data_IF_894140056006
#
_entry.id   IF_894140056006
#
_cell.length_a   1.000
_cell.length_b   1.000
_cell.length_c   1.000
_cell.angle_alpha   90.00
_cell.angle_beta   90.00
_cell.angle_gamma   90.00
#
_symmetry.space_group_name_H-M   'P 1'
#
loop_
_entity.id
_entity.type
_entity.pdbx_description
1 polymer ?
#
# COMPACT_ATOMS: atom_id res chain seq x y z
N UNK A 1 -97.16 -43.41 16.19
CA UNK A 1 -96.27 -42.90 16.80
C UNK A 1 -94.83 -44.14 15.71
N UNK A 2 -93.93 -42.69 15.48
CA UNK A 2 -92.97 -43.06 15.06
C UNK A 2 -91.85 -41.98 15.60
N UNK A 3 -90.75 -42.81 16.15
CA UNK A 3 -89.82 -41.80 16.52
C UNK A 3 -88.90 -41.23 15.75
N UNK A 4 -88.97 -40.08 15.87
CA UNK A 4 -87.76 -39.43 14.82
C UNK A 4 -86.48 -39.30 16.04
N UNK A 5 -85.79 -40.42 15.35
CA UNK A 5 -84.05 -40.60 16.26
C UNK A 5 -83.46 -39.37 15.81
N UNK A 6 -83.07 -39.07 16.40
CA UNK A 6 -82.19 -37.98 16.37
C UNK A 6 -80.61 -37.86 15.58
N UNK A 7 -80.50 -37.54 14.63
CA UNK A 7 -79.07 -37.48 14.18
C UNK A 7 -78.14 -37.81 14.71
N UNK A 8 -77.37 -38.66 14.96
CA UNK A 8 -76.53 -38.44 15.53
C UNK A 8 -75.24 -37.71 14.97
N UNK A 9 -74.58 -36.73 15.77
CA UNK A 9 -73.37 -35.63 15.30
C UNK A 9 -72.41 -36.52 14.92
N UNK A 10 -71.31 -36.51 13.83
CA UNK A 10 -69.84 -37.27 14.00
C UNK A 10 -69.43 -36.52 15.02
N UNK A 11 -68.65 -37.59 15.60
CA UNK A 11 -68.04 -37.16 16.80
C UNK A 11 -67.08 -36.52 16.46
N UNK A 12 -66.39 -35.94 15.31
CA UNK A 12 -65.88 -34.72 15.13
C UNK A 12 -66.41 -33.47 15.39
N UNK A 13 -67.08 -32.90 14.80
CA UNK A 13 -68.46 -31.82 14.80
C UNK A 13 -68.80 -31.66 16.34
N UNK A 14 -69.36 -33.10 17.15
CA UNK A 14 -69.81 -32.73 18.47
C UNK A 14 -68.80 -32.43 19.32
N UNK A 15 -67.07 -32.41 19.10
CA UNK A 15 -66.19 -31.93 19.48
C UNK A 15 -65.45 -30.51 19.13
N UNK A 16 -65.43 -30.43 17.89
CA UNK A 16 -65.64 -28.68 17.97
C UNK A 16 -66.31 -28.26 18.50
N UNK A 17 -67.79 -28.60 18.71
CA UNK A 17 -68.48 -27.78 19.11
C UNK A 17 -68.26 -27.51 20.70
N UNK A 18 -67.79 -28.64 21.56
CA UNK A 18 -67.60 -28.61 23.00
C UNK A 18 -66.63 -27.56 23.29
N UNK A 19 -65.46 -27.52 22.26
CA UNK A 19 -64.40 -26.79 22.34
C UNK A 19 -64.39 -25.44 22.16
N UNK A 20 -65.89 -25.17 20.96
CA UNK A 20 -65.74 -23.32 21.17
C UNK A 20 -66.78 -23.54 22.15
N UNK A 21 -67.82 -23.91 22.70
CA UNK A 21 -68.39 -23.89 23.86
C UNK A 21 -67.61 -23.18 24.91
N UNK A 22 -66.59 -24.40 24.83
CA UNK A 22 -65.86 -24.17 26.39
C UNK A 22 -64.81 -23.14 26.45
N UNK A 23 -64.42 -22.77 24.97
CA UNK A 23 -63.60 -21.45 24.73
C UNK A 23 -64.82 -20.04 25.03
N UNK A 24 -65.98 -20.26 24.35
CA UNK A 24 -66.70 -19.16 24.72
C UNK A 24 -66.99 -18.78 26.00
N UNK A 25 -67.28 -19.83 27.13
CA UNK A 25 -67.31 -19.90 28.41
C UNK A 25 -66.75 -19.81 29.19
N UNK A 26 -65.52 -19.57 28.66
CA UNK A 26 -63.82 -19.27 29.45
C UNK A 26 -64.03 -17.71 29.36
N UNK A 27 -64.44 -17.01 27.87
CA UNK A 27 -64.50 -15.88 27.78
C UNK A 27 -64.86 -14.91 28.32
N UNK A 28 -66.35 -15.57 27.89
CA UNK A 28 -67.48 -15.00 28.88
C UNK A 28 -67.20 -14.20 30.55
N UNK A 29 -66.73 -15.63 31.35
CA UNK A 29 -66.13 -15.60 32.51
C UNK A 29 -65.12 -14.64 32.77
N UNK A 30 -64.13 -14.38 31.86
CA UNK A 30 -63.56 -12.90 31.83
C UNK A 30 -61.95 -13.02 32.78
N UNK A 31 -62.49 -14.44 33.58
CA UNK A 31 -61.52 -14.05 34.87
C UNK A 31 -59.81 -15.27 33.97
N UNK A 32 -59.92 -15.82 33.03
CA UNK A 32 -59.19 -16.92 32.71
C UNK A 32 -58.73 -16.55 31.09
N UNK A 33 -57.69 -16.47 30.87
CA UNK A 33 -57.50 -16.40 29.31
C UNK A 33 -57.97 -17.82 28.74
N UNK A 34 -58.32 -17.79 27.42
CA UNK A 34 -58.85 -19.15 26.99
C UNK A 34 -57.64 -19.51 26.17
N UNK A 35 -56.96 -20.50 26.63
CA UNK A 35 -55.88 -20.89 26.46
C UNK A 35 -56.20 -22.47 26.48
N UNK A 36 -55.11 -23.16 25.72
CA UNK A 36 -55.29 -25.02 25.23
C UNK A 36 -55.31 -25.56 26.70
N UNK A 37 -54.49 -25.80 27.64
CA UNK A 37 -54.67 -26.11 28.48
C UNK A 37 -55.88 -25.79 29.86
N UNK A 38 -56.61 -24.49 29.86
CA UNK A 38 -57.69 -24.21 30.09
C UNK A 38 -59.28 -24.68 29.35
N UNK A 39 -59.19 -24.51 28.36
CA UNK A 39 -59.98 -25.07 27.43
C UNK A 39 -60.17 -26.53 27.76
N UNK A 40 -59.31 -27.21 27.38
CA UNK A 40 -58.80 -28.87 27.78
C UNK A 40 -59.86 -29.36 28.85
N UNK A 41 -58.76 -28.65 30.04
CA UNK A 41 -59.81 -28.89 31.50
C UNK A 41 -60.90 -28.84 31.36
N UNK A 42 -61.52 -27.57 30.91
CA UNK A 42 -62.97 -27.32 30.64
C UNK A 42 -64.28 -28.44 29.62
N UNK A 43 -63.52 -28.61 28.67
CA UNK A 43 -63.98 -29.68 27.82
C UNK A 43 -63.73 -31.26 28.12
N UNK A 44 -62.73 -31.73 29.52
CA UNK A 44 -62.85 -32.61 30.29
C UNK A 44 -63.86 -32.81 31.23
N UNK A 45 -63.85 -31.55 31.94
CA UNK A 45 -64.96 -31.44 32.74
C UNK A 45 -66.34 -32.03 32.90
N UNK A 46 -66.27 -31.06 31.69
CA UNK A 46 -68.00 -31.14 30.82
C UNK A 46 -68.33 -31.90 30.20
N UNK A 47 -67.47 -33.00 29.07
CA UNK A 47 -68.25 -33.50 28.45
C UNK A 47 -67.27 -35.35 28.67
N UNK A 48 -66.94 -34.98 29.37
CA UNK A 48 -66.09 -36.59 30.20
C UNK A 48 -64.95 -36.76 29.21
N UNK A 49 -64.76 -36.15 27.86
CA UNK A 49 -63.90 -36.74 26.15
C UNK A 49 -63.50 -35.40 25.91
N UNK A 50 -61.84 -35.17 25.48
CA UNK A 50 -61.53 -33.91 25.49
C UNK A 50 -60.78 -34.41 24.00
N UNK A 51 -60.06 -35.40 24.59
CA UNK A 51 -59.25 -35.93 22.76
C UNK A 51 -58.07 -35.41 23.35
N UNK A 52 -57.24 -35.72 22.37
CA UNK A 52 -55.70 -35.11 21.97
C UNK A 52 -55.78 -34.12 22.08
N UNK A 53 -54.69 -33.44 22.60
CA UNK A 53 -54.54 -31.77 22.92
C UNK A 53 -53.89 -31.36 20.96
N UNK A 54 -53.93 -32.19 20.61
CA UNK A 54 -53.70 -31.71 18.91
C UNK A 54 -55.00 -31.30 18.49
N UNK A 55 -56.12 -31.99 18.89
CA UNK A 55 -57.05 -32.00 17.75
C UNK A 55 -57.72 -30.60 18.81
N UNK A 56 -57.63 -30.70 19.87
CA UNK A 56 -58.25 -29.53 20.60
C UNK A 56 -57.61 -28.02 20.43
N UNK A 57 -56.12 -28.23 20.10
CA UNK A 57 -55.54 -26.90 19.67
C UNK A 57 -56.23 -26.39 18.42
N UNK A 58 -56.11 -27.20 17.52
CA UNK A 58 -56.68 -27.32 16.31
C UNK A 58 -58.13 -26.33 16.17
N UNK A 59 -58.65 -26.99 16.83
CA UNK A 59 -60.80 -26.88 17.04
C UNK A 59 -60.21 -25.46 17.78
N UNK A 60 -59.42 -24.87 18.62
CA UNK A 60 -59.59 -23.43 19.25
C UNK A 60 -58.46 -22.79 18.46
N UNK A 61 -57.68 -23.24 17.50
CA UNK A 61 -57.53 -22.06 16.34
C UNK A 61 -58.14 -21.50 15.37
N UNK A 62 -59.16 -22.32 15.05
CA UNK A 62 -60.15 -22.72 14.10
C UNK A 62 -60.74 -20.75 14.81
N UNK A 63 -61.69 -21.44 16.21
CA UNK A 63 -62.43 -20.44 16.89
C UNK A 63 -61.64 -19.60 17.01
N UNK A 64 -60.55 -19.43 17.45
CA UNK A 64 -60.13 -18.00 17.67
C UNK A 64 -60.02 -17.23 16.52
N UNK A 65 -59.74 -17.69 15.29
CA UNK A 65 -59.82 -16.90 13.85
C UNK A 65 -61.18 -16.44 13.76
N UNK A 66 -61.99 -17.54 14.00
CA UNK A 66 -63.58 -17.02 13.68
C UNK A 66 -63.93 -16.28 14.21
N UNK A 67 -63.55 -16.34 15.41
CA UNK A 67 -63.84 -14.98 16.75
C UNK A 67 -63.56 -14.23 17.37
N UNK A 68 -62.11 -13.91 16.24
CA UNK A 68 -61.45 -12.92 16.46
C UNK A 68 -60.75 -12.48 17.62
N UNK A 69 -60.39 -13.71 18.23
CA UNK A 69 -59.56 -13.91 19.68
C UNK A 69 -58.17 -13.04 19.51
N UNK A 70 -57.90 -12.18 20.54
CA UNK A 70 -56.92 -11.74 21.09
C UNK A 70 -56.58 -11.66 22.32
N UNK A 71 -55.73 -12.92 22.96
CA UNK A 71 -55.84 -12.88 24.21
C UNK A 71 -55.07 -10.87 25.18
N UNK A 72 -54.47 -10.84 24.29
CA UNK A 72 -53.64 -9.82 24.85
C UNK A 72 -54.31 -8.48 24.73
N UNK A 73 -55.33 -8.05 24.06
CA UNK A 73 -56.15 -7.35 23.95
C UNK A 73 -57.78 -7.80 24.91
N UNK A 74 -57.59 -8.42 24.83
CA UNK A 74 -59.10 -8.57 26.01
C UNK A 74 -58.57 -8.60 27.48
N UNK A 75 -57.13 -9.09 27.72
CA UNK A 75 -56.96 -9.09 28.94
C UNK A 75 -56.73 -7.75 29.33
N UNK A 76 -56.32 -7.02 28.02
CA UNK A 76 -56.40 -5.34 28.76
C UNK A 76 -57.41 -4.61 29.24
N UNK A 77 -58.33 -5.31 28.74
CA UNK A 77 -60.06 -5.05 28.30
C UNK A 77 -60.11 -3.52 27.00
N UNK A 78 -59.45 -3.51 26.13
CA UNK A 78 -59.38 -2.87 25.73
C UNK A 78 -60.42 -2.77 24.29
N UNK A 79 -60.91 -1.19 24.27
CA UNK A 79 -62.42 -1.88 23.13
C UNK A 79 -62.25 -2.09 22.02
N UNK A 80 -62.48 -3.13 21.03
CA UNK A 80 -62.37 -3.07 19.43
C UNK A 80 -62.06 -2.32 19.15
N UNK A 81 -62.78 -0.61 18.81
CA UNK A 81 -62.21 0.24 18.04
C UNK A 81 -61.26 1.03 18.66
N UNK A 82 -60.91 1.17 19.90
CA UNK A 82 -59.60 1.49 20.32
C UNK A 82 -58.31 0.32 19.68
N UNK A 83 -58.13 -0.69 19.97
CA UNK A 83 -57.37 -1.62 19.04
C UNK A 83 -57.11 -1.57 18.00
N UNK A 84 -58.15 -1.36 17.05
CA UNK A 84 -58.49 -1.10 15.12
C UNK A 84 -57.46 0.18 15.53
N UNK A 85 -57.40 1.43 16.20
CA UNK A 85 -56.83 2.71 16.33
C UNK A 85 -55.79 2.50 16.41
N UNK A 86 -55.13 1.76 17.47
CA UNK A 86 -53.33 1.08 17.79
C UNK A 86 -53.01 0.43 16.68
N UNK A 87 -53.52 -0.73 16.31
CA UNK A 87 -52.79 -0.79 15.31
C UNK A 87 -52.86 -0.58 14.40
N UNK A 88 -53.73 0.03 14.17
CA UNK A 88 -53.41 1.36 12.21
C UNK A 88 -52.39 2.23 12.94
N UNK A 89 -52.43 3.19 13.96
CA UNK A 89 -51.36 3.51 14.48
C UNK A 89 -49.46 3.30 14.18
N UNK A 90 -50.01 1.93 14.83
CA UNK A 90 -48.58 1.52 14.83
C UNK A 90 -48.08 0.78 13.62
N UNK A 91 -48.90 0.81 12.72
CA UNK A 91 -48.52 0.17 10.92
C UNK A 91 -48.47 1.97 10.71
N UNK A 92 -48.77 3.03 10.78
CA UNK A 92 -48.38 4.21 10.12
C UNK A 92 -47.00 4.75 10.74
N UNK A 93 -46.64 4.36 12.61
CA UNK A 93 -45.01 4.80 12.80
C UNK A 93 -44.15 3.99 12.22
N UNK A 94 -44.59 2.91 12.26
CA UNK A 94 -43.55 1.96 11.67
C UNK A 94 -43.14 2.34 9.80
N UNK A 95 -44.01 2.35 9.38
CA UNK A 95 -43.84 2.94 7.76
C UNK A 95 -43.47 4.33 7.69
N UNK A 96 -43.58 5.29 8.49
CA UNK A 96 -42.52 6.23 8.88
C UNK A 96 -41.17 6.18 9.18
N UNK A 97 -41.10 5.57 10.37
CA UNK A 97 -39.69 4.45 10.30
C UNK A 97 -39.48 4.10 9.36
N UNK A 98 -39.86 3.41 8.54
CA UNK A 98 -38.83 3.01 7.54
C UNK A 98 -38.34 3.93 6.62
N UNK A 99 -39.57 4.70 6.16
CA UNK A 99 -38.91 6.07 5.25
C UNK A 99 -38.15 6.61 5.75
N UNK A 100 -38.21 7.19 7.14
CA UNK A 100 -36.52 7.76 8.34
C UNK A 100 -35.56 6.92 8.07
N UNK A 101 -35.28 5.68 8.14
CA UNK A 101 -34.47 4.77 7.89
C UNK A 101 -34.03 5.11 6.35
N UNK A 102 -34.66 4.74 5.44
CA UNK A 102 -34.29 4.65 4.12
C UNK A 102 -33.67 5.85 3.88
N UNK A 103 -34.34 7.17 4.16
CA UNK A 103 -33.50 8.44 3.65
C UNK A 103 -32.15 8.59 4.87
N UNK A 104 -32.21 8.02 5.99
CA UNK A 104 -30.55 8.20 6.22
C UNK A 104 -29.63 7.45 5.38
N UNK A 105 -30.44 6.12 5.09
CA UNK A 105 -29.20 5.46 4.52
C UNK A 105 -29.17 5.87 2.93
N UNK A 106 -30.20 6.82 2.57
CA UNK A 106 -29.34 7.08 1.38
C UNK A 106 -28.86 8.50 1.54
N UNK A 107 -28.55 9.34 2.57
CA UNK A 107 -27.70 10.42 3.22
C UNK A 107 -26.81 10.10 3.30
N UNK A 108 -26.30 8.84 3.94
CA UNK A 108 -24.83 8.12 4.01
C UNK A 108 -23.98 7.62 3.19
N UNK A 109 -24.70 7.41 2.09
CA UNK A 109 -24.62 6.78 0.94
C UNK A 109 -23.98 7.69 0.05
N UNK A 110 -24.76 9.25 -0.38
CA UNK A 110 -24.22 9.83 -1.04
C UNK A 110 -22.98 10.67 0.04
N UNK A 111 -23.02 10.87 1.14
CA UNK A 111 -21.54 11.07 1.82
C UNK A 111 -20.62 10.63 1.71
N UNK A 112 -20.78 8.88 1.97
CA UNK A 112 -19.90 8.18 1.74
C UNK A 112 -18.83 8.06 -0.11
N UNK A 113 -20.38 8.22 -0.96
CA UNK A 113 -19.46 8.71 -2.13
C UNK A 113 -18.69 9.50 -2.63
N UNK A 114 -19.00 10.92 -1.76
CA UNK A 114 -18.59 11.88 -2.01
C UNK A 114 -17.15 12.11 -1.19
N UNK A 115 -17.37 11.44 -0.05
CA UNK A 115 -15.79 11.05 0.93
C UNK A 115 -14.69 10.30 -0.47
N UNK A 116 -15.01 9.63 -0.58
CA UNK A 116 -14.67 8.62 -1.53
C UNK A 116 -14.10 9.42 -2.80
N UNK A 117 -14.48 10.27 -3.47
CA UNK A 117 -14.45 10.68 -4.59
C UNK A 117 -13.24 11.91 -3.81
N UNK A 118 -13.24 12.37 -3.37
CA UNK A 118 -12.27 13.60 -2.57
C UNK A 118 -11.36 12.71 -2.18
N UNK A 119 -10.85 11.78 -1.60
CA UNK A 119 -10.25 10.98 -1.79
C UNK A 119 -9.31 10.18 -2.10
N UNK A 120 -9.77 10.19 -3.87
CA UNK A 120 -9.42 9.80 -4.84
C UNK A 120 -8.76 10.93 -5.69
N UNK A 121 -9.35 12.29 -5.59
CA UNK A 121 -8.91 13.28 -6.34
C UNK A 121 -7.66 13.62 -5.26
N UNK A 122 -7.51 13.58 -3.90
CA UNK A 122 -6.35 13.90 -3.14
C UNK A 122 -4.95 12.66 -3.15
N UNK A 123 -5.25 11.66 -3.59
CA UNK A 123 -4.66 10.19 -3.96
C UNK A 123 -4.09 10.78 -5.29
N UNK A 124 -4.86 11.10 -6.48
CA UNK A 124 -4.31 11.42 -7.87
C UNK A 124 -3.41 12.77 -7.59
N UNK A 125 -3.62 13.56 -6.87
CA UNK A 125 -3.24 14.71 -6.90
C UNK A 125 -1.48 14.29 -6.11
N UNK A 126 -1.92 13.56 -5.10
CA UNK A 126 -0.34 13.23 -4.18
C UNK A 126 0.61 12.37 -4.62
N UNK A 127 0.12 11.28 -6.25
CA UNK A 127 0.70 10.71 -6.79
C UNK A 127 1.14 11.52 -8.26
N UNK A 128 0.69 12.36 -8.56
CA UNK A 128 1.28 13.29 -9.45
C UNK A 128 2.43 14.05 -9.22
N UNK A 129 2.35 14.37 -7.48
CA UNK A 129 3.47 15.21 -7.53
C UNK A 129 4.85 14.34 -6.48
N UNK A 130 4.83 13.00 -6.28
CA UNK A 130 5.52 11.96 -6.39
C UNK A 130 6.42 11.52 -7.72
N UNK A 131 5.60 12.02 -8.59
CA UNK A 131 6.18 11.69 -10.03
C UNK A 131 6.93 12.98 -10.84
N UNK A 132 5.92 14.35 -10.73
CA UNK A 132 6.98 15.21 -10.76
C UNK A 132 8.38 15.89 -9.66
N UNK A 133 8.46 14.74 -8.68
CA UNK A 133 9.73 15.09 -7.56
C UNK A 133 10.43 13.51 -8.43
N UNK A 134 10.23 12.84 -8.89
CA UNK A 134 10.68 11.20 -9.12
C UNK A 134 11.95 12.00 -10.56
N UNK A 135 11.44 12.58 -11.17
CA UNK A 135 11.22 13.34 -12.35
C UNK A 135 12.52 14.35 -12.02
N UNK A 136 12.60 15.29 -11.38
CA UNK A 136 13.64 15.88 -10.64
C UNK A 136 14.43 14.76 -9.92
N UNK A 137 14.77 13.90 -9.64
CA UNK A 137 15.75 13.58 -8.99
C UNK A 137 16.15 12.92 -10.00
N UNK A 138 15.59 12.23 -11.25
CA UNK A 138 16.92 11.65 -11.71
C UNK A 138 17.44 12.69 -12.71
N UNK A 139 16.94 13.78 -13.12
CA UNK A 139 17.48 14.97 -13.96
C UNK A 139 18.55 15.72 -12.98
N UNK A 140 18.38 15.86 -11.68
CA UNK A 140 19.54 16.22 -10.61
C UNK A 140 20.74 15.06 -10.91
N UNK A 141 20.42 13.45 -10.57
CA UNK A 141 21.40 12.46 -10.80
C UNK A 141 21.77 12.34 -12.68
N UNK A 142 21.41 12.69 -13.14
CA UNK A 142 22.06 13.10 -14.57
C UNK A 142 23.49 14.03 -14.66
N UNK A 143 22.83 15.01 -14.07
CA UNK A 143 23.65 16.18 -13.82
C UNK A 143 25.01 15.84 -12.72
N UNK A 144 24.73 15.48 -11.89
CA UNK A 144 25.61 14.59 -10.90
C UNK A 144 26.76 14.14 -11.54
N UNK A 145 26.37 12.75 -12.41
CA UNK A 145 26.72 12.40 -13.34
C UNK A 145 27.75 12.98 -14.44
N UNK A 146 27.03 13.94 -14.54
CA UNK A 146 27.62 14.81 -15.85
C UNK A 146 28.94 15.39 -15.33
N UNK A 147 28.67 16.25 -14.34
CA UNK A 147 29.75 16.83 -13.57
C UNK A 147 30.55 16.06 -13.11
N UNK A 148 30.55 15.12 -12.67
CA UNK A 148 31.42 13.94 -12.11
C UNK A 148 32.10 13.55 -13.04
N UNK A 149 31.52 13.18 -14.48
CA UNK A 149 32.82 12.91 -15.46
C UNK A 149 33.55 13.72 -15.97
N UNK A 150 32.86 15.69 -15.84
CA UNK A 150 33.85 16.88 -16.45
C UNK A 150 35.12 16.72 -15.17
N UNK A 151 34.76 16.60 -13.83
CA UNK A 151 35.95 16.77 -12.78
C UNK A 151 36.94 16.00 -13.38
N UNK A 152 36.61 14.45 -13.32
CA UNK A 152 37.40 13.57 -13.68
C UNK A 152 38.31 13.52 -14.83
N UNK A 153 37.68 14.54 -15.53
CA UNK A 153 38.46 14.70 -17.41
C UNK A 153 39.32 15.27 -16.95
N UNK A 154 39.25 16.96 -16.07
CA UNK A 154 39.54 18.05 -15.66
C UNK A 154 40.63 17.52 -14.64
N UNK A 155 40.80 16.50 -13.32
CA UNK A 155 41.53 16.00 -13.16
C UNK A 155 42.66 15.42 -13.31
N UNK A 156 42.73 14.39 -14.54
CA UNK A 156 43.31 13.43 -15.75
C UNK A 156 43.91 14.59 -16.19
N UNK A 157 43.54 15.75 -17.00
CA UNK A 157 44.21 17.05 -17.65
C UNK A 157 45.08 17.73 -16.75
N UNK A 158 45.14 18.14 -15.86
CA UNK A 158 45.48 18.60 -14.60
C UNK A 158 46.43 17.74 -14.48
N UNK A 159 46.57 16.60 -14.01
CA UNK A 159 47.48 15.67 -13.73
C UNK A 159 48.93 15.36 -14.86
N UNK A 160 48.07 15.29 -16.43
CA UNK A 160 48.94 15.28 -17.25
C UNK A 160 49.78 16.79 -17.24
N UNK A 161 48.92 18.23 -17.47
CA UNK A 161 50.01 19.04 -17.07
C UNK A 161 50.89 19.02 -16.47
N UNK A 162 50.50 18.99 -14.82
CA UNK A 162 51.80 18.51 -13.81
C UNK A 162 52.95 17.88 -14.50
N UNK A 163 52.47 16.42 -14.68
CA UNK A 163 53.54 15.86 -15.11
C UNK A 163 54.90 16.19 -16.50
N UNK A 164 54.07 16.98 -17.47
CA UNK A 164 54.78 17.48 -18.93
C UNK A 164 55.57 18.30 -17.82
N UNK A 165 55.09 19.01 -16.99
CA UNK A 165 55.81 20.59 -16.53
C UNK A 165 56.83 19.86 -15.37
N UNK A 166 57.09 18.71 -14.94
CA UNK A 166 58.06 18.31 -13.86
C UNK A 166 58.55 17.52 -14.69
N UNK A 167 58.31 16.48 -15.63
CA UNK A 167 59.66 15.97 -16.82
C UNK A 167 60.38 16.89 -18.03
N UNK A 168 59.81 18.10 -17.99
CA UNK A 168 60.16 19.30 -18.72
C UNK A 168 61.21 19.70 -17.74
N UNK A 169 61.33 20.15 -16.47
CA UNK A 169 62.21 20.61 -15.47
C UNK A 169 62.81 19.40 -14.50
N UNK A 170 63.09 18.16 -15.30
CA UNK A 170 63.48 17.42 -14.96
C UNK A 170 64.84 16.86 -15.90
N UNK A 171 64.20 17.18 -17.36
CA UNK A 171 65.21 17.17 -18.48
C UNK A 171 65.90 18.88 -18.36
N UNK A 172 65.51 19.58 -17.81
CA UNK A 172 66.68 21.37 -17.61
C UNK A 172 67.81 20.51 -16.35
N UNK A 173 67.07 20.09 -15.68
CA UNK A 173 68.44 19.42 -14.57
C UNK A 173 69.21 18.66 -14.90
N UNK A 174 68.88 17.67 -15.80
CA UNK A 174 69.33 16.72 -16.86
C UNK A 174 70.50 17.90 -17.63
N UNK A 175 69.97 18.10 -18.15
CA UNK A 175 70.95 19.40 -18.94
C UNK A 175 72.12 20.16 -17.99
N UNK A 176 71.62 20.58 -17.00
CA UNK A 176 72.23 21.17 -16.14
C UNK A 176 73.81 20.35 -15.20
N UNK A 177 73.85 18.81 -14.90
CA UNK A 177 74.32 18.28 -14.93
C UNK A 177 75.39 17.59 -15.92
N UNK A 178 75.47 17.79 -17.20
CA UNK A 178 76.25 17.22 -18.11
C UNK A 178 76.99 18.49 -18.16
N UNK A 179 77.95 17.86 -18.28
CA UNK A 179 79.90 18.35 -18.90
C UNK A 179 79.02 19.20 -20.64
N UNK A 180 79.92 20.41 -20.97
CA UNK A 180 79.28 20.85 -22.03
C UNK A 180 80.08 19.92 -23.31
N UNK A 181 81.16 19.59 -22.97
CA UNK A 181 81.87 18.82 -23.92
C UNK A 181 81.93 17.21 -24.05
N UNK A 182 81.50 16.58 -22.84
CA UNK A 182 82.25 15.00 -23.29
C UNK A 182 80.28 14.24 -22.88
N UNK A 183 80.40 13.45 -23.43
CA UNK A 183 79.07 12.70 -22.98
C UNK A 183 79.35 12.05 -21.56
N UNK A 184 78.06 11.73 -20.85
CA UNK A 184 77.87 11.05 -20.02
C UNK A 184 77.22 9.74 -19.48
N UNK A 185 77.34 8.62 -18.74
CA UNK A 185 76.27 7.66 -18.95
C UNK A 185 75.71 7.93 -17.99
N UNK A 186 74.04 7.43 -18.10
CA UNK A 186 72.69 7.55 -17.48
C UNK A 186 73.57 6.97 -15.90
N UNK A 187 73.68 6.12 -15.96
CA UNK A 187 74.34 5.52 -13.98
C UNK A 187 75.12 6.64 -13.34
N UNK A 188 75.56 6.92 -14.58
CA UNK A 188 76.71 8.63 -13.52
C UNK A 188 75.65 9.62 -13.53
N UNK A 189 74.51 10.23 -13.96
CA UNK A 189 73.50 11.11 -13.98
C UNK A 189 72.28 10.83 -13.12
N UNK A 190 72.31 9.71 -13.06
CA UNK A 190 71.35 9.73 -11.96
C UNK A 190 71.00 9.60 -10.56
N UNK A 191 72.68 9.60 -10.29
CA UNK A 191 72.51 9.92 -8.82
C UNK A 191 73.26 11.63 -8.30
N UNK A 192 73.43 11.92 -9.61
CA UNK A 192 73.61 13.47 -9.73
C UNK A 192 72.34 14.47 -9.58
N UNK A 193 71.24 14.08 -9.93
CA UNK A 193 69.56 14.57 -9.59
C UNK A 193 69.44 15.12 -8.39
N UNK A 194 69.15 16.22 -8.53
CA UNK A 194 68.54 16.57 -6.85
C UNK A 194 67.46 15.46 -6.42
N UNK A 195 67.32 15.39 -5.32
CA UNK A 195 66.54 14.33 -3.98
C UNK A 195 65.17 15.48 -4.35
N UNK A 196 64.90 16.86 -4.71
CA UNK A 196 63.63 17.14 -4.52
C UNK A 196 62.97 16.56 -6.09
N UNK A 197 63.63 15.89 -7.01
CA UNK A 197 62.94 15.68 -8.66
C UNK A 197 62.74 14.17 -8.17
N UNK A 198 63.38 13.26 -7.49
CA UNK A 198 63.53 11.69 -6.67
C UNK A 198 62.08 11.86 -6.18
N UNK A 199 62.04 12.64 -5.23
CA UNK A 199 60.91 12.73 -4.58
C UNK A 199 59.74 13.08 -4.96
N UNK A 200 59.80 13.87 -6.03
CA UNK A 200 58.04 14.23 -7.08
C UNK A 200 58.12 13.35 -7.99
N UNK A 201 59.18 13.12 -8.24
CA UNK A 201 58.91 11.68 -9.37
C UNK A 201 57.99 10.55 -8.89
N UNK A 202 57.97 9.94 -7.64
CA UNK A 202 57.15 8.93 -6.70
C UNK A 202 55.76 9.19 -6.88
N UNK A 203 55.12 10.92 -7.41
CA UNK A 203 54.14 11.40 -7.38
C UNK A 203 53.25 11.16 -8.79
N UNK A 204 54.61 10.66 -9.67
CA UNK A 204 53.71 10.35 -11.24
C UNK A 204 54.45 8.83 -11.12
N UNK A 205 55.12 7.98 -10.69
CA UNK A 205 55.94 6.78 -11.10
C UNK A 205 56.63 6.22 -10.19
N UNK A 206 56.27 5.30 -10.17
CA UNK A 206 56.56 4.05 -9.01
C UNK A 206 57.85 3.54 -8.97
N UNK A 207 58.93 3.82 -9.88
CA UNK A 207 60.39 3.63 -9.84
C UNK A 207 61.19 4.86 -10.74
N UNK A 208 62.04 5.16 -9.77
CA UNK A 208 62.76 6.16 -10.14
C UNK A 208 63.83 5.50 -10.57
N UNK A 209 64.51 5.40 -11.94
CA UNK A 209 65.63 4.94 -12.22
C UNK A 209 66.27 5.00 -13.68
N UNK A 210 67.56 4.13 -14.57
CA UNK A 210 68.06 4.57 -15.81
C UNK A 210 66.81 4.68 -16.32
N UNK A 211 66.05 4.05 -16.59
CA UNK A 211 65.05 3.72 -17.89
C UNK A 211 63.73 5.03 -17.66
N UNK A 212 63.44 5.12 -17.24
CA UNK A 212 62.55 6.68 -16.79
C UNK A 212 63.68 7.52 -17.03
N UNK A 213 64.82 7.92 -16.85
CA UNK A 213 65.48 8.89 -17.30
C UNK A 213 65.83 8.99 -18.68
N UNK A 214 66.33 7.49 -19.13
CA UNK A 214 66.26 7.42 -20.66
C UNK A 214 65.32 7.60 -21.12
N UNK A 215 64.05 7.80 -20.68
CA UNK A 215 63.04 7.73 -21.60
C UNK A 215 62.94 9.42 -21.66
N UNK A 216 62.90 10.18 -20.82
CA UNK A 216 62.64 11.43 -20.81
C UNK A 216 63.60 12.13 -21.50
N UNK A 217 64.91 11.59 -21.37
CA UNK A 217 66.07 11.99 -22.68
C UNK A 217 66.02 11.92 -24.05
N UNK A 218 65.93 10.40 -24.21
CA UNK A 218 65.17 9.95 -25.24
C UNK A 218 64.09 10.51 -26.28
N UNK A 219 63.22 10.72 -25.45
CA UNK A 219 61.99 11.57 -26.02
C UNK A 219 62.30 12.94 -26.80
N UNK A 220 63.39 13.51 -25.97
CA UNK A 220 63.98 15.14 -26.25
C UNK A 220 64.69 15.36 -27.54
N UNK A 221 65.92 13.74 -27.65
CA UNK A 221 66.61 13.44 -28.29
C UNK A 221 65.38 13.19 -29.86
N UNK A 222 64.91 12.82 -30.04
CA UNK A 222 63.78 12.43 -30.87
C UNK A 222 63.24 13.47 -31.47
N UNK A 223 62.89 14.49 -30.88
CA UNK A 223 62.59 15.93 -30.95
C UNK A 223 63.93 17.51 -31.60
N UNK A 224 64.90 16.80 -31.15
CA UNK A 224 66.03 17.60 -31.71
C UNK A 224 65.91 18.93 -30.40
N UNK A 225 65.34 18.30 -29.63
CA UNK A 225 65.96 19.30 -28.19
C UNK A 225 66.91 18.80 -27.49
N UNK A 226 67.79 19.68 -26.75
CA UNK A 226 68.74 19.87 -25.49
C UNK A 226 70.15 18.84 -25.44
N UNK A 227 69.56 17.28 -25.82
CA UNK A 227 71.06 16.28 -26.05
C UNK A 227 70.62 15.77 -27.56
N UNK A 228 72.15 15.19 -27.51
CA UNK A 228 72.13 14.30 -28.83
C UNK A 228 72.75 13.15 -27.53
N UNK A 229 72.72 11.78 -28.28
CA UNK A 229 72.61 10.64 -27.89
C UNK A 229 74.25 10.35 -28.83
N UNK A 230 75.36 9.56 -27.94
CA UNK A 230 76.45 9.20 -28.57
C UNK A 230 76.78 7.91 -28.68
N UNK A 231 75.98 7.05 -28.84
CA UNK A 231 75.63 5.57 -28.44
C UNK A 231 75.96 5.24 -27.40
N UNK A 232 75.67 3.72 -26.52
CA UNK A 232 75.58 2.87 -25.35
C UNK A 232 75.39 3.41 -23.95
N UNK A 233 74.31 4.36 -24.42
CA UNK A 233 73.25 4.80 -23.13
C UNK A 233 74.00 6.07 -22.80
N UNK A 234 74.63 7.17 -23.31
CA UNK A 234 75.74 7.98 -23.26
C UNK A 234 74.85 8.91 -23.95
N UNK A 235 75.19 10.33 -22.82
CA UNK A 235 74.13 11.12 -23.79
C UNK A 235 75.29 12.70 -23.22
N UNK A 236 75.02 13.69 -24.36
CA UNK A 236 76.05 14.88 -23.95
C UNK A 236 74.83 15.95 -24.34
N UNK A 237 75.45 17.35 -24.23
CA UNK A 237 74.38 18.15 -24.61
C UNK A 237 74.22 18.67 -26.03
N UNK A 238 73.42 18.84 -27.01
CA UNK A 238 73.17 19.24 -28.32
C UNK A 238 73.88 20.37 -28.51
N UNK A 239 74.41 20.65 -29.64
CA UNK A 239 75.30 21.52 -30.06
C UNK A 239 74.71 21.78 -31.51
N UNK A 240 75.21 23.51 -31.74
CA UNK A 240 74.27 23.43 -32.82
C UNK A 240 75.09 23.12 -34.52
N UNK A 241 76.16 22.11 -34.36
CA UNK A 241 76.60 21.16 -35.05
C UNK A 241 75.84 19.91 -35.56
N UNK A 242 75.37 19.83 -34.39
CA UNK A 242 74.57 18.76 -34.28
C UNK A 242 72.67 19.27 -35.53
N UNK A 243 72.70 20.18 -35.44
CA UNK A 243 71.74 20.56 -36.57
C UNK A 243 72.20 20.95 -37.87
N UNK A 244 73.00 20.65 -38.22
CA UNK A 244 73.99 20.77 -39.62
C UNK A 244 73.96 19.15 -40.31
N UNK A 245 73.60 18.58 -39.65
CA UNK A 245 73.82 16.92 -40.63
C UNK A 245 72.38 16.10 -40.79
#
# INVERSE_FOLDING_TARGET
MAGKRARAMPVNDRRKWEVWRAADEIRAEGGERVALRNVWARVKRNAGVAGNNQVVGEHLAQWAEERGYSPVIELAGIPDKVSAHLAKAAVELWKAAQDEAAMVLERERVRMAEAIATERELRNEALGMVDAREAVIEAQRAEIARLGGELERMRKHVRTVRALAFWRRVAQEVWEILPEREAMHLKEIVPRIGHEFVKEAEAYTDEWGTDLLRGVIDQRVKFKKLFAAEGSGRYRRRRPEDDAA
#
